data_IF_132734742241
#
_entry.id   IF_132734742241
#
_cell.length_a   1.000
_cell.length_b   1.000
_cell.length_c   1.000
_cell.angle_alpha   90.00
_cell.angle_beta   90.00
_cell.angle_gamma   90.00
#
_symmetry.space_group_name_H-M   'P 1'
#
loop_
_entity.id
_entity.type
_entity.pdbx_description
1 polymer ?
#
# COMPACT_ATOMS: atom_id res chain seq x y z
N UNK A 1 -28.40 -17.24 42.84
CA UNK A 1 -28.21 -18.08 42.28
C UNK A 1 -28.35 -17.24 40.38
N UNK A 2 -27.95 -17.97 39.59
CA UNK A 2 -27.44 -17.42 38.35
C UNK A 2 -28.22 -17.10 37.42
N UNK A 3 -28.13 -16.23 36.57
CA UNK A 3 -28.72 -16.42 35.21
C UNK A 3 -30.31 -16.18 34.86
N UNK A 4 -30.80 -15.43 34.07
CA UNK A 4 -30.88 -15.53 32.68
C UNK A 4 -31.49 -14.13 31.90
N UNK A 5 -30.16 -13.37 31.53
CA UNK A 5 -30.61 -11.79 30.89
C UNK A 5 -29.37 -11.32 29.63
N UNK A 6 -28.37 -12.45 29.57
CA UNK A 6 -27.45 -12.29 28.69
C UNK A 6 -27.34 -12.67 26.86
N UNK A 7 -28.59 -13.49 26.84
CA UNK A 7 -28.55 -14.58 25.67
C UNK A 7 -29.18 -13.10 24.64
N UNK A 8 -29.97 -13.05 24.19
CA UNK A 8 -30.73 -11.77 23.43
C UNK A 8 -29.94 -11.09 22.89
N UNK A 9 -29.26 -9.89 23.69
CA UNK A 9 -28.56 -8.73 23.18
C UNK A 9 -27.04 -9.56 22.85
N UNK A 10 -26.67 -10.79 22.69
CA UNK A 10 -25.71 -11.59 22.05
C UNK A 10 -25.74 -11.85 20.65
N UNK A 11 -26.82 -12.63 20.59
CA UNK A 11 -27.97 -12.77 19.34
C UNK A 11 -27.87 -11.37 17.95
N UNK A 12 -28.93 -10.69 18.74
CA UNK A 12 -28.75 -9.51 17.63
C UNK A 12 -27.28 -9.12 17.30
N UNK A 13 -26.32 -8.49 18.61
CA UNK A 13 -24.61 -8.14 18.09
C UNK A 13 -24.36 -8.96 17.22
N UNK A 14 -24.50 -10.51 17.31
CA UNK A 14 -24.18 -11.22 15.91
C UNK A 14 -24.78 -11.16 14.79
N UNK A 15 -25.73 -10.82 14.80
CA UNK A 15 -26.72 -10.61 13.37
C UNK A 15 -26.06 -9.29 12.91
N UNK A 16 -25.76 -8.15 13.97
CA UNK A 16 -25.88 -6.59 13.28
C UNK A 16 -24.38 -7.49 12.51
N UNK A 17 -23.33 -8.08 13.66
CA UNK A 17 -22.03 -8.13 13.04
C UNK A 17 -21.80 -9.07 11.47
N UNK A 18 -22.73 -9.52 11.51
CA UNK A 18 -22.79 -11.08 9.98
C UNK A 18 -23.11 -10.06 9.33
N UNK A 19 -24.86 -9.18 9.25
CA UNK A 19 -25.13 -8.33 8.57
C UNK A 19 -24.06 -7.40 7.48
N UNK A 20 -23.12 -6.57 8.61
CA UNK A 20 -22.49 -5.68 8.52
C UNK A 20 -21.14 -6.11 7.72
N UNK A 21 -20.84 -7.50 7.64
CA UNK A 21 -19.98 -8.23 6.71
C UNK A 21 -20.47 -8.47 5.55
N UNK A 22 -21.73 -9.18 5.57
CA UNK A 22 -22.00 -9.17 4.11
C UNK A 22 -22.54 -7.96 3.57
N UNK A 23 -22.91 -7.09 4.22
CA UNK A 23 -23.17 -5.67 3.46
C UNK A 23 -21.81 -5.37 2.38
N UNK A 24 -20.75 -5.50 3.54
CA UNK A 24 -19.44 -4.91 2.68
C UNK A 24 -18.59 -5.94 2.10
N UNK A 25 -19.05 -6.85 1.49
CA UNK A 25 -18.73 -7.91 0.97
C UNK A 25 -19.34 -7.98 -0.57
N UNK A 26 -20.98 -7.37 0.03
CA UNK A 26 -21.87 -7.01 -1.35
C UNK A 26 -21.51 -5.98 -2.46
N UNK A 27 -21.27 -4.93 -1.16
CA UNK A 27 -20.98 -3.69 -1.67
C UNK A 27 -19.12 -3.79 -2.64
N UNK A 28 -19.80 -3.25 -4.14
CA UNK A 28 -18.72 -2.84 -4.83
C UNK A 28 -17.57 -2.40 -4.43
N UNK A 29 -16.10 -3.42 -4.47
CA UNK A 29 -15.07 -2.50 -3.74
C UNK A 29 -15.00 -1.09 -4.31
N UNK A 30 -14.58 -0.28 -3.73
CA UNK A 30 -14.51 1.39 -3.71
C UNK A 30 -13.49 1.65 -4.75
N UNK A 31 -13.78 1.97 -5.63
CA UNK A 31 -13.45 2.67 -6.29
C UNK A 31 -12.18 3.50 -6.25
N UNK A 32 -10.41 3.07 -6.21
CA UNK A 32 -9.75 3.86 -5.37
C UNK A 32 -9.58 5.17 -5.99
N UNK A 33 -10.41 5.68 -7.21
CA UNK A 33 -10.24 6.71 -7.85
C UNK A 33 -11.30 8.33 -7.03
N UNK A 34 -12.00 7.39 -6.36
CA UNK A 34 -12.92 7.99 -6.03
C UNK A 34 -13.04 8.07 -4.18
N UNK A 35 -11.70 7.21 -3.37
CA UNK A 35 -11.83 7.24 -2.97
C UNK A 35 -9.77 7.81 -1.70
N UNK A 36 -9.04 7.76 -2.58
CA UNK A 36 -7.99 8.10 -2.58
C UNK A 36 -7.68 9.25 -2.91
N UNK A 37 -6.98 10.28 -1.54
CA UNK A 37 -6.51 11.96 -1.91
C UNK A 37 -5.53 11.91 -2.41
N UNK A 38 -5.42 12.76 -3.67
CA UNK A 38 -4.49 13.37 -4.94
C UNK A 38 -3.46 13.81 -3.78
N UNK A 39 -2.41 13.43 -4.15
CA UNK A 39 -0.63 14.14 -3.61
C UNK A 39 -0.93 15.58 -3.09
N UNK A 40 -0.70 15.59 -1.74
CA UNK A 40 -0.19 16.79 -1.15
C UNK A 40 1.16 17.45 -1.68
N UNK A 41 1.59 18.84 -1.42
CA UNK A 41 2.93 19.56 -1.26
C UNK A 41 3.42 18.98 -0.08
N UNK A 42 4.76 17.89 -0.67
CA UNK A 42 5.50 17.34 0.24
C UNK A 42 7.07 17.67 0.08
N UNK A 43 8.16 18.52 0.90
CA UNK A 43 9.43 18.54 0.56
C UNK A 43 10.16 17.32 1.22
N UNK A 44 11.28 16.63 0.03
CA UNK A 44 11.83 16.29 0.50
C UNK A 44 13.62 16.34 -0.45
N UNK A 45 14.03 15.06 0.42
CA UNK A 45 15.55 15.19 -0.10
C UNK A 45 16.17 16.30 0.53
N UNK A 46 18.04 16.57 0.17
CA UNK A 46 18.54 17.64 0.61
C UNK A 46 17.66 18.89 0.67
N UNK A 47 18.83 19.79 1.52
CA UNK A 47 17.94 21.38 1.70
C UNK A 47 19.49 21.98 0.99
N UNK A 48 19.44 22.85 0.35
CA UNK A 48 20.36 23.81 0.06
C UNK A 48 21.28 24.61 0.91
N UNK A 49 22.21 25.54 0.21
CA UNK A 49 22.89 26.49 1.12
C UNK A 49 21.77 27.29 2.77
N UNK A 50 20.77 27.84 1.49
CA UNK A 50 19.74 28.93 2.18
C UNK A 50 19.17 28.24 3.81
N UNK A 51 19.17 26.57 3.70
CA UNK A 51 18.25 25.70 4.40
C UNK A 51 16.85 25.95 3.64
N UNK A 52 17.00 25.82 2.43
CA UNK A 52 15.33 25.27 1.95
C UNK A 52 15.26 23.75 1.11
N UNK A 53 14.30 23.41 1.16
CA UNK A 53 14.19 21.93 0.50
C UNK A 53 14.75 22.05 -0.87
N UNK A 54 15.92 21.37 -1.52
CA UNK A 54 15.74 21.35 -3.04
C UNK A 54 14.97 20.54 -3.85
N UNK A 55 14.01 19.97 -2.93
CA UNK A 55 12.92 19.03 -4.00
C UNK A 55 11.44 19.13 -3.39
N UNK A 56 10.38 19.08 -4.04
CA UNK A 56 8.88 19.32 -3.79
C UNK A 56 8.38 18.47 -4.46
N UNK A 57 7.79 17.30 -3.58
CA UNK A 57 6.39 16.28 -4.46
C UNK A 57 5.52 17.57 -4.65
N UNK A 58 5.08 17.14 -6.18
CA UNK A 58 3.77 18.19 -7.01
C UNK A 58 2.56 17.75 -5.95
N UNK A 59 1.55 18.73 -5.49
CA UNK A 59 0.36 18.65 -5.11
C UNK A 59 -0.49 18.31 -6.21
N UNK A 60 -1.99 17.54 -6.12
CA UNK A 60 -2.66 17.41 -6.87
C UNK A 60 -2.94 16.09 -7.90
N UNK A 61 -1.41 15.35 -8.19
CA UNK A 61 -1.66 13.90 -8.99
C UNK A 61 -2.39 13.31 -8.04
N UNK A 62 -2.93 12.19 -9.14
CA UNK A 62 -3.80 11.31 -8.49
C UNK A 62 -3.84 10.39 -8.03
N UNK A 63 -4.44 9.58 -7.11
CA UNK A 63 -3.99 8.32 -6.41
C UNK A 63 -3.29 7.41 -7.61
N UNK A 64 -4.35 7.14 -8.69
CA UNK A 64 -3.73 5.95 -9.78
C UNK A 64 -2.29 6.45 -10.27
N UNK A 65 -2.51 7.63 -10.75
CA UNK A 65 -0.91 8.24 -11.01
C UNK A 65 0.43 8.02 -10.58
N UNK A 66 -0.09 8.85 -9.03
CA UNK A 66 1.06 8.10 -8.35
C UNK A 66 1.02 6.97 -8.07
N UNK A 67 0.40 5.98 -7.55
CA UNK A 67 0.82 4.55 -7.46
C UNK A 67 0.94 3.87 -9.11
N UNK A 68 0.76 4.39 -10.34
CA UNK A 68 1.36 3.74 -11.22
C UNK A 68 2.64 4.01 -11.43
N UNK A 69 3.33 5.56 -10.71
CA UNK A 69 4.61 5.81 -10.78
C UNK A 69 5.50 4.91 -9.64
N UNK A 70 4.85 4.53 -8.32
CA UNK A 70 4.79 3.72 -7.40
C UNK A 70 5.77 2.41 -8.06
N UNK A 71 4.86 1.37 -8.74
CA UNK A 71 4.77 0.60 -9.51
C UNK A 71 6.20 0.02 -10.21
N UNK A 72 6.50 1.69 -10.85
CA UNK A 72 7.66 1.76 -11.89
C UNK A 72 8.87 1.58 -11.23
N UNK A 73 8.96 2.77 -10.17
CA UNK A 73 10.44 2.67 -9.00
C UNK A 73 10.54 1.18 -8.25
N UNK A 74 9.40 0.72 -8.25
CA UNK A 74 9.43 -0.63 -7.48
C UNK A 74 10.33 -2.01 -8.76
N UNK A 75 9.65 -1.82 -10.08
CA UNK A 75 9.96 -2.49 -11.16
C UNK A 75 11.90 -2.13 -11.25
N UNK A 76 12.09 -0.75 -11.30
CA UNK A 76 13.73 -0.42 -10.89
C UNK A 76 14.19 -0.93 -10.24
N UNK A 77 13.33 -1.28 -9.08
CA UNK A 77 14.81 -1.54 -7.40
C UNK A 77 14.48 -2.91 -8.21
N UNK A 78 13.69 -3.36 -8.31
CA UNK A 78 13.57 -5.03 -8.74
C UNK A 78 15.33 -5.35 -9.63
N UNK A 79 14.80 -4.82 -10.52
CA UNK A 79 16.02 -4.78 -12.07
C UNK A 79 17.09 -4.27 -11.48
N UNK A 80 17.88 -3.57 -10.71
CA UNK A 80 18.69 -2.94 -10.15
C UNK A 80 19.25 -4.50 -9.24
N UNK A 81 18.57 -4.50 -8.28
CA UNK A 81 18.71 -5.52 -7.85
C UNK A 81 19.13 -6.81 -7.98
N UNK A 82 18.84 -7.34 -9.38
CA UNK A 82 19.02 -8.82 -9.77
C UNK A 82 20.36 -8.34 -10.92
N UNK A 83 20.95 -6.74 -11.27
CA UNK A 83 22.36 -6.60 -11.40
C UNK A 83 23.41 -7.33 -10.21
N UNK A 84 22.80 -6.28 -8.91
CA UNK A 84 24.09 -6.37 -7.80
C UNK A 84 24.02 -7.99 -7.45
N UNK A 85 22.87 -9.02 -7.59
CA UNK A 85 23.22 -10.18 -6.88
C UNK A 85 23.90 -10.87 -7.99
N UNK A 86 24.19 -10.70 -9.24
CA UNK A 86 24.65 -11.27 -10.24
C UNK A 86 26.21 -11.12 -9.76
N UNK A 87 26.66 -9.96 -9.26
CA UNK A 87 28.04 -9.88 -8.69
C UNK A 87 28.23 -10.10 -7.54
N UNK A 88 27.42 -9.98 -6.56
CA UNK A 88 27.36 -10.90 -5.43
C UNK A 88 28.02 -12.22 -4.66
N UNK A 89 28.45 -12.37 -3.36
CA UNK A 89 28.60 -13.23 -3.31
C UNK A 89 28.53 -13.41 -1.79
N UNK A 90 28.20 -15.01 -1.19
CA UNK A 90 28.06 -14.84 0.29
C UNK A 90 27.07 -14.20 0.89
N UNK A 91 27.05 -14.03 2.60
CA UNK A 91 26.10 -13.47 2.82
C UNK A 91 24.88 -11.71 2.01
N UNK A 92 25.67 -11.42 1.22
CA UNK A 92 25.04 -10.20 0.75
C UNK A 92 24.52 -10.72 -0.37
N UNK A 93 24.32 -11.12 -0.81
CA UNK A 93 23.19 -12.19 -1.92
C UNK A 93 22.26 -12.32 -1.09
N UNK A 94 22.38 -12.99 -0.08
CA UNK A 94 21.05 -13.39 0.98
C UNK A 94 20.68 -12.22 1.35
N UNK A 95 20.96 -11.44 1.71
CA UNK A 95 20.14 -9.92 2.26
C UNK A 95 19.59 -9.41 0.88
N UNK A 96 20.51 -9.03 -0.26
CA UNK A 96 19.60 -8.76 -1.37
C UNK A 96 18.48 -9.28 -1.96
N UNK A 97 18.22 -10.73 -1.43
CA UNK A 97 17.23 -11.40 -2.46
C UNK A 97 16.40 -11.45 -1.50
N UNK A 98 16.10 -11.24 0.36
CA UNK A 98 15.05 -10.43 0.91
C UNK A 98 14.71 -9.33 0.47
N UNK A 99 15.49 -8.54 0.47
CA UNK A 99 15.08 -7.31 -0.24
C UNK A 99 14.33 -7.63 -1.26
N UNK A 100 14.50 -7.68 -2.27
CA UNK A 100 14.19 -8.14 -3.79
C UNK A 100 12.63 -8.36 -3.62
N UNK A 101 12.12 -9.57 -2.45
CA UNK A 101 11.31 -10.31 -2.45
C UNK A 101 10.30 -9.28 -1.72
N UNK A 102 10.75 -8.29 -0.86
CA UNK A 102 10.19 -7.51 -0.39
C UNK A 102 9.77 -6.35 -1.11
N UNK A 103 10.26 -6.08 -2.39
CA UNK A 103 9.86 -5.26 -3.38
C UNK A 103 9.09 -5.82 -4.57
N UNK A 104 9.14 -7.05 -4.50
CA UNK A 104 8.07 -7.80 -5.18
C UNK A 104 6.74 -7.77 -4.74
N UNK A 105 6.62 -8.17 -3.66
CA UNK A 105 5.84 -8.02 -3.01
C UNK A 105 5.08 -6.46 -2.29
N UNK A 106 5.38 -5.68 -2.68
CA UNK A 106 5.16 -4.43 -2.43
C UNK A 106 4.70 -4.08 -3.83
N UNK A 107 4.99 -4.38 -4.67
CA UNK A 107 4.80 -3.79 -6.16
C UNK A 107 3.41 -4.71 -6.50
N UNK A 108 3.41 -5.93 -6.31
CA UNK A 108 2.08 -6.70 -6.39
C UNK A 108 0.95 -6.18 -5.61
N UNK A 109 1.23 -5.83 -4.43
CA UNK A 109 0.18 -5.00 -3.80
C UNK A 109 -0.59 -3.59 -5.12
N UNK A 110 1.31 -3.10 -4.96
CA UNK A 110 0.62 -1.60 -5.58
C UNK A 110 -0.44 -2.67 -6.85
N UNK A 111 0.08 -3.28 -8.20
CA UNK A 111 -0.51 -3.31 -9.44
C UNK A 111 -1.75 -3.71 -9.00
N UNK A 112 -2.40 -4.55 -7.90
CA UNK A 112 -3.13 -4.84 -7.39
C UNK A 112 -4.01 -3.96 -7.14
N UNK A 113 -4.18 -2.71 -6.41
CA UNK A 113 -4.96 -2.02 -6.27
C UNK A 113 -4.96 -1.58 -7.59
N UNK A 114 -4.18 -0.95 -8.55
CA UNK A 114 -4.48 -0.24 -9.48
C UNK A 114 -5.24 -1.12 -11.01
N UNK A 115 -5.38 -2.27 -10.14
CA UNK A 115 -6.07 -3.44 -11.50
C UNK A 115 -7.66 -3.52 -11.26
N UNK A 116 -8.08 -3.20 -9.89
CA UNK A 116 -9.06 -3.26 -9.19
C UNK A 116 -9.69 -1.95 -9.38
N UNK A 117 -9.06 -0.81 -10.21
CA UNK A 117 -9.65 0.66 -10.90
C UNK A 117 -10.06 0.45 -11.92
N UNK A 118 -9.70 -0.43 -13.14
CA UNK A 118 -10.54 -0.59 -14.13
C UNK A 118 -12.05 -1.20 -14.03
#
# INVERSE_FOLDING_TARGET
>A
MKKIHSDRTSTTTFETAQYRILTALKSPAPDIHSTLPNTSQRAFGPIDSTLQPMFTLRAGISAQDALAHVSLLLLCAEQTSDEITELGSGVERGLIWSMVHSVEMARAVVDSLLDNAE
#
